data_IF_959606263358
#
_entry.id   IF_959606263358
#
_cell.length_a   1.000
_cell.length_b   1.000
_cell.length_c   1.000
_cell.angle_alpha   90.00
_cell.angle_beta   90.00
_cell.angle_gamma   90.00
#
_symmetry.space_group_name_H-M   'P 1'
#
loop_
_entity.id
_entity.type
_entity.pdbx_description
1 polymer ?
#
# COMPACT_ATOMS: atom_id res chain seq x y z
N UNK A 1 4.31 -3.40 -15.95
CA UNK A 1 5.34 -3.22 -14.50
C UNK A 1 4.28 -3.46 -13.74
N UNK A 2 4.60 -4.19 -12.73
CA UNK A 2 3.53 -4.59 -11.49
C UNK A 2 3.41 -3.69 -10.49
N UNK A 3 2.35 -3.58 -10.10
CA UNK A 3 1.44 -2.09 -9.11
C UNK A 3 1.10 -2.87 -7.88
N UNK A 4 1.85 -2.62 -6.65
CA UNK A 4 1.51 -2.36 -5.28
C UNK A 4 0.19 -1.54 -5.25
N UNK A 5 -0.57 -2.00 -4.13
CA UNK A 5 -1.29 -1.48 -3.87
C UNK A 5 -1.75 -0.75 -2.51
N UNK A 6 -1.41 0.32 -1.84
CA UNK A 6 -1.98 0.67 -0.79
C UNK A 6 -3.59 0.61 -0.08
N UNK A 7 -3.39 0.52 1.14
CA UNK A 7 -4.70 0.15 2.01
C UNK A 7 -6.30 1.18 1.24
N UNK A 8 -5.60 2.78 1.07
CA UNK A 8 -6.70 3.17 0.81
C UNK A 8 -7.02 3.30 -0.42
N UNK A 9 -6.35 2.88 -1.44
CA UNK A 9 -7.08 2.70 -2.72
C UNK A 9 -8.00 2.02 -2.34
N UNK A 10 -8.19 0.67 -2.06
CA UNK A 10 -9.27 -0.49 -2.07
C UNK A 10 -10.58 0.38 -1.14
N UNK A 11 -9.72 1.10 0.00
CA UNK A 11 -11.28 1.15 0.93
C UNK A 11 -11.75 2.43 0.36
N UNK A 12 -11.25 3.07 -0.70
CA UNK A 12 -11.74 4.53 -1.61
C UNK A 12 -13.03 3.69 -2.62
N UNK A 13 -12.10 2.95 -3.19
CA UNK A 13 -13.07 2.11 -4.15
C UNK A 13 -14.53 1.62 -3.80
N UNK A 14 -14.12 1.20 -2.60
CA UNK A 14 -15.42 0.22 -2.07
C UNK A 14 -16.52 1.10 -0.94
N UNK A 15 -15.84 2.30 -0.47
CA UNK A 15 -16.80 3.50 -0.24
C UNK A 15 -17.56 4.10 -1.00
N UNK A 16 -17.40 3.70 -2.14
CA UNK A 16 -18.50 4.64 -3.25
C UNK A 16 -18.58 6.16 -3.21
N UNK A 17 -16.72 6.63 -2.95
CA UNK A 17 -16.48 7.93 -2.88
C UNK A 17 -16.43 8.57 -4.44
N UNK A 18 -16.65 9.57 -4.60
CA UNK A 18 -16.49 10.41 -6.26
C UNK A 18 -14.98 9.92 -6.85
N UNK A 19 -14.05 9.78 -5.98
CA UNK A 19 -12.90 9.02 -6.68
C UNK A 19 -13.13 7.53 -7.38
N UNK A 20 -14.65 6.98 -6.74
CA UNK A 20 -14.46 5.26 -6.92
C UNK A 20 -13.99 4.93 -8.91
N UNK A 21 -14.93 5.59 -9.52
CA UNK A 21 -14.86 5.63 -10.68
C UNK A 21 -13.34 5.80 -11.32
N UNK A 22 -12.72 7.28 -11.30
CA UNK A 22 -11.14 7.34 -11.46
C UNK A 22 -10.78 6.04 -10.74
N UNK A 23 -10.64 5.94 -9.35
CA UNK A 23 -9.84 4.76 -9.42
C UNK A 23 -9.88 3.32 -10.33
N UNK A 24 -10.94 3.03 -9.97
CA UNK A 24 -11.62 1.68 -10.87
C UNK A 24 -10.90 1.51 -12.28
N UNK A 25 -10.61 2.94 -12.89
CA UNK A 25 -10.66 3.20 -13.97
C UNK A 25 -8.79 2.65 -14.13
N UNK A 26 -8.46 3.94 -13.29
CA UNK A 26 -6.94 3.28 -13.18
C UNK A 26 -5.95 2.20 -13.01
N UNK A 27 -7.33 1.45 -12.40
CA UNK A 27 -6.99 -0.02 -11.74
C UNK A 27 -6.82 -1.07 -13.16
N UNK A 28 -8.03 -0.74 -13.92
CA UNK A 28 -8.04 -1.53 -15.26
C UNK A 28 -6.66 -1.09 -16.14
N UNK A 29 -6.40 -0.08 -15.91
CA UNK A 29 -4.76 0.09 -17.02
C UNK A 29 -3.98 -0.40 -16.33
N UNK A 30 -3.70 -0.02 -15.01
CA UNK A 30 -2.47 -1.07 -14.50
C UNK A 30 -2.80 -2.50 -14.71
N UNK A 31 -4.13 -3.07 -14.52
CA UNK A 31 -3.66 -4.26 -14.46
C UNK A 31 -3.53 -5.02 -15.65
N UNK A 32 -4.27 -4.56 -16.72
CA UNK A 32 -3.00 -4.00 -18.34
C UNK A 32 -1.60 -3.86 -18.15
N UNK A 33 -0.93 -3.07 -17.38
CA UNK A 33 0.18 -3.05 -17.67
C UNK A 33 0.99 -3.56 -17.23
N UNK A 34 0.55 -4.75 -16.16
CA UNK A 34 1.83 -6.10 -15.35
C UNK A 34 0.90 -6.68 -14.20
N UNK A 35 -0.44 -6.53 -13.76
CA UNK A 35 -0.57 -6.43 -12.76
C UNK A 35 -0.75 -5.73 -11.87
N UNK A 36 -1.48 -6.40 -10.37
CA UNK A 36 -1.52 -5.76 -9.86
C UNK A 36 -1.79 -6.89 -8.25
N UNK A 37 -1.03 -5.78 -6.95
CA UNK A 37 -0.51 -7.20 -5.62
C UNK A 37 -0.70 -5.97 -4.67
N UNK A 38 -1.59 -6.47 -3.52
CA UNK A 38 -1.54 -6.37 -1.72
C UNK A 38 -0.69 -7.15 -1.11
N UNK A 39 -0.05 -6.57 -0.19
CA UNK A 39 0.85 -7.71 0.70
C UNK A 39 -0.05 -7.82 1.88
N UNK A 40 -0.02 -9.17 2.77
CA UNK A 40 -0.52 -9.59 3.72
C UNK A 40 -1.36 -8.23 4.71
N UNK A 41 -0.22 -7.37 5.21
CA UNK A 41 -0.48 -6.27 5.89
C UNK A 41 -1.59 -4.99 5.48
N UNK A 42 -1.55 -5.11 4.67
CA UNK A 42 -2.65 -4.22 3.51
C UNK A 42 -4.08 -5.06 3.62
N UNK A 43 -4.51 -6.32 3.86
CA UNK A 43 -5.05 -7.48 3.74
C UNK A 43 -5.56 -7.48 5.15
N UNK A 44 -4.57 -7.23 6.13
CA UNK A 44 -5.43 -6.86 7.97
C UNK A 44 -6.07 -5.88 7.65
N UNK A 45 -5.32 -4.77 6.97
CA UNK A 45 -6.13 -3.09 6.95
C UNK A 45 -7.61 -3.35 6.00
N UNK A 46 -7.50 -4.01 4.99
CA UNK A 46 -8.84 -4.14 4.38
C UNK A 46 -10.08 -4.51 5.61
N UNK A 47 -9.75 -5.57 6.37
CA UNK A 47 -10.78 -6.07 6.76
C UNK A 47 -11.23 -5.35 7.93
N UNK A 48 -10.93 -4.38 8.43
CA UNK A 48 -11.47 -3.14 9.02
C UNK A 48 -11.83 -2.37 8.63
N UNK A 49 -12.11 -2.27 7.13
CA UNK A 49 -13.22 -1.55 6.28
C UNK A 49 -14.68 -1.73 7.13
N UNK A 50 -15.81 -0.72 7.18
CA UNK A 50 -16.65 -0.91 8.22
C UNK A 50 -17.84 -1.13 6.97
N UNK A 51 -17.53 -1.16 5.19
CA UNK A 51 -18.91 -1.12 4.59
C UNK A 51 -18.75 -2.71 4.13
N UNK A 52 -17.79 -3.20 4.28
CA UNK A 52 -17.68 -4.84 3.73
C UNK A 52 -17.10 -6.01 4.29
N UNK A 53 -17.38 -6.78 4.03
CA UNK A 53 -17.36 -8.30 4.89
C UNK A 53 -15.95 -8.59 4.33
N UNK A 54 -15.96 -9.74 5.35
CA UNK A 54 -14.83 -10.63 5.12
C UNK A 54 -14.58 -11.33 3.53
N UNK A 55 -15.88 -11.75 3.36
CA UNK A 55 -16.55 -12.90 1.82
C UNK A 55 -16.82 -11.90 1.10
N UNK A 56 -16.56 -10.89 0.94
CA UNK A 56 -16.46 -9.47 -0.06
C UNK A 56 -15.29 -9.37 -0.71
N UNK A 57 -14.35 -9.14 0.80
CA UNK A 57 -12.86 -8.69 0.29
C UNK A 57 -12.10 -10.32 -0.24
N UNK A 58 -12.02 -11.48 0.05
CA UNK A 58 -11.86 -12.82 -0.56
C UNK A 58 -12.21 -12.72 -2.03
N UNK A 59 -13.93 -12.02 -2.15
CA UNK A 59 -14.58 -12.59 -3.48
C UNK A 59 -13.71 -11.64 -4.55
N UNK A 60 -14.09 -10.13 -4.18
CA UNK A 60 -13.27 -8.61 -5.04
C UNK A 60 -11.60 -8.79 -5.02
N UNK A 61 -11.09 -9.93 -4.77
CA UNK A 61 -9.60 -9.94 -4.54
C UNK A 61 -9.55 -11.08 -5.56
N UNK A 62 -9.99 -12.45 -5.50
CA UNK A 62 -10.01 -13.28 -6.59
C UNK A 62 -10.67 -12.70 -8.06
N UNK A 63 -11.85 -11.83 -8.01
CA UNK A 63 -12.44 -12.09 -8.97
C UNK A 63 -11.73 -10.60 -10.10
N UNK A 64 -11.16 -10.02 -9.32
CA UNK A 64 -9.74 -8.58 -10.11
C UNK A 64 -8.62 -9.67 -10.51
N UNK A 65 -8.11 -10.57 -9.88
CA UNK A 65 -7.13 -11.02 -9.60
C UNK A 65 -6.15 -10.27 -9.64
N UNK A 66 -6.22 -9.50 -8.16
CA UNK A 66 -5.20 -9.21 -7.49
C UNK A 66 -4.67 -10.37 -6.62
N UNK A 67 -3.54 -10.20 -6.66
CA UNK A 67 -2.68 -11.33 -6.15
C UNK A 67 -2.64 -11.13 -4.97
N UNK A 68 -2.59 -11.61 -3.94
CA UNK A 68 -2.04 -11.69 -2.27
C UNK A 68 -1.32 -12.08 -1.90
N UNK A 69 0.18 -11.52 -1.59
CA UNK A 69 1.51 -12.01 -1.18
C UNK A 69 1.39 -11.62 0.13
N UNK A 70 1.39 -13.09 0.99
CA UNK A 70 1.20 -13.32 2.40
C UNK A 70 2.44 -13.40 3.00
N UNK A 71 3.10 -14.04 2.49
CA UNK A 71 4.82 -14.23 2.82
C UNK A 71 5.76 -12.87 2.81
N UNK A 72 6.06 -12.18 3.55
CA UNK A 72 7.19 -11.77 2.60
C UNK A 72 8.83 -11.66 3.29
N UNK A 73 9.72 -12.00 1.81
CA UNK A 73 10.38 -12.15 2.69
C UNK A 73 12.08 -11.37 3.60
N UNK A 74 12.52 -12.05 4.24
CA UNK A 74 13.35 -10.47 5.05
C UNK A 74 14.05 -9.68 4.27
N UNK A 75 14.70 -9.61 3.14
CA UNK A 75 14.93 -8.12 2.27
C UNK A 75 13.83 -6.68 2.29
N UNK A 76 12.22 -7.91 2.37
CA UNK A 76 11.31 -6.78 2.98
C UNK A 76 11.26 -5.63 4.53
N UNK A 77 11.27 -7.08 5.45
CA UNK A 77 10.98 -6.50 6.73
C UNK A 77 12.43 -5.87 7.20
N UNK A 78 13.88 -5.98 6.27
CA UNK A 78 14.42 -5.11 6.81
C UNK A 78 14.95 -3.55 6.51
N UNK A 79 14.04 -3.74 4.79
CA UNK A 79 13.77 -2.36 4.32
C UNK A 79 12.59 -1.66 5.28
N UNK A 80 11.94 -2.30 5.51
CA UNK A 80 10.59 -1.52 6.32
C UNK A 80 11.43 -1.14 7.61
N UNK A 81 12.39 -1.65 8.64
CA UNK A 81 12.64 -1.40 9.49
C UNK A 81 13.93 -0.39 9.28
N UNK A 82 14.52 -0.30 8.28
CA UNK A 82 15.51 0.52 8.12
C UNK A 82 14.75 1.91 8.10
N UNK A 83 14.04 1.76 6.56
CA UNK A 83 13.10 3.28 7.05
C UNK A 83 11.78 3.39 7.88
N UNK A 84 11.62 2.84 8.43
CA UNK A 84 11.23 3.06 10.50
C UNK A 84 12.03 3.29 11.07
N UNK A 85 13.43 3.11 11.32
CA UNK A 85 13.93 3.54 12.03
C UNK A 85 14.70 4.83 11.74
N UNK A 86 14.82 5.25 10.46
CA UNK A 86 15.17 6.65 9.86
C UNK A 86 14.13 7.30 10.32
N UNK A 87 13.05 7.18 9.99
CA UNK A 87 11.73 8.21 10.34
C UNK A 87 11.85 8.05 11.81
N UNK A 88 11.52 7.61 12.51
CA UNK A 88 11.52 7.59 14.35
C UNK A 88 12.91 8.38 14.40
N UNK A 89 14.20 8.24 14.17
CA UNK A 89 15.55 9.10 14.34
C UNK A 89 15.39 10.50 13.93
N UNK A 90 14.79 11.15 13.02
CA UNK A 90 14.65 12.13 12.49
C UNK A 90 13.37 12.49 12.86
N UNK A 91 12.46 11.82 13.38
CA UNK A 91 11.02 13.05 14.34
C UNK A 91 11.99 12.77 15.84
N UNK A 92 12.70 12.06 16.06
CA UNK A 92 13.32 12.82 17.31
C UNK A 92 14.27 14.16 17.63
N UNK A 93 14.90 14.30 16.45
CA UNK A 93 16.19 14.76 15.80
C UNK A 93 15.23 16.24 15.90
N UNK A 94 14.45 16.53 15.34
CA UNK A 94 13.31 17.69 14.77
C UNK A 94 12.59 17.96 16.34
N UNK A 95 12.36 16.91 17.64
CA UNK A 95 11.52 17.38 18.36
C UNK A 95 10.17 16.61 18.64
N UNK A 96 9.76 15.74 17.69
CA UNK A 96 8.78 15.60 17.16
C UNK A 96 8.06 14.10 18.15
N UNK A 97 9.16 13.42 19.10
CA UNK A 97 8.46 13.07 19.76
C UNK A 97 8.47 11.47 19.32
N UNK A 98 8.00 10.41 20.04
CA UNK A 98 7.42 9.32 19.56
C UNK A 98 7.22 9.27 18.05
N UNK A 99 6.80 8.37 17.01
CA UNK A 99 6.78 7.94 15.39
C UNK A 99 5.09 7.77 15.91
N UNK A 100 4.80 8.41 15.08
CA UNK A 100 3.20 8.78 14.46
C UNK A 100 2.40 7.82 13.42
N UNK A 101 3.88 7.57 12.51
CA UNK A 101 3.14 6.71 11.18
C UNK A 101 3.60 5.24 12.16
N UNK A 102 2.38 4.06 11.45
CA UNK A 102 2.44 2.81 11.92
C UNK A 102 4.00 1.80 11.15
N UNK A 103 4.25 0.87 11.68
CA UNK A 103 5.14 0.12 10.91
C UNK A 103 4.54 -0.40 9.75
N UNK A 104 3.14 -0.42 9.83
CA UNK A 104 2.21 -1.13 8.64
C UNK A 104 2.59 -0.14 6.94
N UNK A 105 2.79 0.88 6.98
CA UNK A 105 2.85 2.00 6.49
C UNK A 105 4.62 1.51 5.51
N UNK A 106 5.17 1.47 6.33
CA UNK A 106 6.78 0.87 5.70
C UNK A 106 7.27 -0.82 5.32
N UNK A 107 6.21 -1.27 5.80
CA UNK A 107 5.86 -2.87 5.07
C UNK A 107 5.30 -2.44 3.77
N UNK A 108 4.35 -1.87 3.83
CA UNK A 108 3.43 -1.91 2.45
C UNK A 108 4.54 -0.90 1.12
N UNK A 109 5.46 0.47 1.49
CA UNK A 109 6.31 0.55 0.83
C UNK A 109 7.60 0.06 0.08
N UNK A 110 7.62 -0.59 1.64
CA UNK A 110 8.65 -1.91 1.66
C UNK A 110 8.59 -2.92 0.52
N UNK A 111 7.80 -3.58 0.54
CA UNK A 111 6.89 -4.44 -0.05
C UNK A 111 7.12 -3.98 -1.52
N UNK A 112 6.29 -2.94 -1.94
CA UNK A 112 6.00 -2.46 -3.44
C UNK A 112 7.95 -2.14 -3.72
N UNK A 113 8.57 -1.71 -3.06
CA UNK A 113 9.90 -1.47 -3.82
C UNK A 113 10.67 -2.76 -3.99
N UNK A 114 10.55 -3.81 -3.20
CA UNK A 114 11.23 -5.35 -3.33
C UNK A 114 10.30 -6.12 -4.49
N UNK A 115 9.20 -6.48 -4.51
CA UNK A 115 8.35 -6.85 -4.77
C UNK A 115 7.23 -6.56 -6.33
N UNK A 116 7.48 -5.21 -6.28
CA UNK A 116 7.10 -4.59 -7.39
C UNK A 116 7.35 -3.55 -7.85
N UNK A 117 7.10 -2.96 -8.57
CA UNK A 117 7.35 -2.10 -9.88
C UNK A 117 7.39 -0.52 -9.30
N UNK A 118 6.27 -0.63 -8.74
CA UNK A 118 5.39 1.13 -8.35
C UNK A 118 4.27 0.60 -7.27
N UNK A 119 4.11 1.32 -6.22
CA UNK A 119 2.98 1.61 -5.51
C UNK A 119 2.13 3.03 -5.79
N UNK A 120 0.91 2.30 -5.97
CA UNK A 120 -0.38 3.03 -5.90
C UNK A 120 -0.79 3.48 -4.26
N UNK A 121 -1.29 4.87 -4.41
CA UNK A 121 -1.51 5.42 -3.12
C UNK A 121 -2.52 7.03 -3.27
N UNK A 122 -3.08 7.10 -2.11
CA UNK A 122 -3.75 7.91 -2.74
C UNK A 122 -3.39 9.07 -1.70
N UNK A 123 -2.27 8.73 -0.83
CA UNK A 123 -1.28 9.54 -0.58
C UNK A 123 0.22 9.67 -0.09
N UNK A 124 0.62 10.14 -1.49
CA UNK A 124 1.91 10.01 -2.06
C UNK A 124 2.99 10.77 -0.68
N UNK A 125 2.87 11.72 -0.11
CA UNK A 125 3.62 12.52 1.12
C UNK A 125 4.55 11.78 2.07
N UNK A 126 3.70 10.54 2.69
CA UNK A 126 4.93 10.22 3.29
C UNK A 126 5.23 9.11 2.77
N UNK A 127 5.46 8.19 1.75
CA UNK A 127 6.34 7.64 0.80
C UNK A 127 7.54 8.38 0.30
N UNK A 128 7.18 9.74 -0.54
CA UNK A 128 8.34 10.25 -0.74
C UNK A 128 9.19 10.80 0.20
N UNK A 129 9.13 10.95 1.64
CA UNK A 129 9.82 11.19 2.24
C UNK A 129 10.90 10.01 2.48
N UNK A 130 10.31 8.80 3.05
CA UNK A 130 10.96 7.67 3.57
C UNK A 130 11.49 6.49 2.55
N UNK A 131 11.01 6.73 1.53
CA UNK A 131 11.06 6.06 0.26
C UNK A 131 10.99 6.72 -1.16
N UNK A 132 12.06 7.56 -1.18
CA UNK A 132 12.37 8.79 -2.56
C UNK A 132 12.53 8.21 -3.72
N UNK A 133 13.29 6.59 -3.67
CA UNK A 133 13.30 6.62 -4.85
C UNK A 133 12.43 5.20 -5.33
N UNK A 134 11.16 5.29 -4.66
CA UNK A 134 10.02 4.14 -4.90
C UNK A 134 8.93 5.18 -6.13
N UNK A 135 9.38 4.35 -6.89
CA UNK A 135 7.73 4.75 -7.79
C UNK A 135 6.37 4.91 -7.38
N UNK A 136 5.77 5.95 -7.30
CA UNK A 136 4.30 6.23 -6.44
C UNK A 136 3.93 6.58 -8.24
N UNK A 137 2.39 5.86 -7.91
CA UNK A 137 1.15 6.63 -9.26
C UNK A 137 0.18 6.76 -8.06
N UNK A 138 -0.36 8.16 -8.38
CA UNK A 138 -1.09 8.81 -8.02
C UNK A 138 -2.74 9.14 -9.13
N UNK A 139 -3.89 9.65 -8.11
CA UNK A 139 -4.87 10.08 -9.16
C UNK A 139 -4.81 11.17 -9.88
#
# INVERSE_FOLDING_TARGET
MRTALDTNVLSALWSREPLASRISSRLVDLYSEGGLVVCGPVCVELHASPSVSEAFIEQFLRKTDIAVEFSLEESVWRSAANGFAAYAHRRRRLGGGTPKRLPVDFLVAAHAWVRADQLMTLDARPYKEDFPTLRLITL
#
